data_IF_255383723847
#
_entry.id   IF_255383723847
#
_cell.length_a   1.000
_cell.length_b   1.000
_cell.length_c   1.000
_cell.angle_alpha   90.00
_cell.angle_beta   90.00
_cell.angle_gamma   90.00
#
_symmetry.space_group_name_H-M   'P 1'
#
loop_
_entity.id
_entity.type
_entity.pdbx_description
1 polymer ?
#
# COMPACT_ATOMS: atom_id res chain seq x y z
N UNK A 1 25.38 23.72 -16.68
CA UNK A 1 25.04 23.37 -15.16
C UNK A 1 24.82 21.56 -14.93
N UNK A 2 25.99 21.53 -14.00
CA UNK A 2 25.98 19.90 -13.51
C UNK A 2 24.89 19.08 -13.36
N UNK A 3 24.77 18.57 -14.46
CA UNK A 3 23.54 17.28 -13.99
C UNK A 3 23.34 17.00 -12.92
N UNK A 4 22.71 17.19 -11.88
CA UNK A 4 22.01 16.48 -10.53
C UNK A 4 21.91 15.09 -10.88
N UNK A 5 22.72 14.00 -11.02
CA UNK A 5 22.81 12.84 -11.11
C UNK A 5 22.06 12.25 -10.12
N UNK A 6 21.12 11.73 -9.85
CA UNK A 6 20.66 10.98 -8.71
C UNK A 6 21.64 9.28 -8.54
N UNK A 7 21.96 9.73 -7.53
CA UNK A 7 23.02 8.13 -7.23
C UNK A 7 22.52 7.06 -6.35
N UNK A 8 22.03 5.94 -7.41
CA UNK A 8 21.34 4.74 -6.66
C UNK A 8 22.94 3.85 -5.80
N UNK A 9 22.62 4.07 -4.44
CA UNK A 9 23.89 3.55 -3.43
C UNK A 9 24.07 3.62 -2.34
N UNK A 10 24.78 3.41 -1.42
CA UNK A 10 25.04 3.31 -0.17
C UNK A 10 25.81 5.12 0.06
N UNK A 11 24.95 5.91 0.85
CA UNK A 11 25.64 7.35 1.07
C UNK A 11 26.61 7.53 2.20
N UNK A 12 27.23 6.06 2.41
CA UNK A 12 28.19 6.20 3.31
C UNK A 12 29.39 7.70 3.19
N UNK A 13 29.42 8.40 2.05
CA UNK A 13 30.39 9.23 1.93
C UNK A 13 29.52 10.43 1.14
N UNK A 14 28.63 10.82 0.84
CA UNK A 14 28.25 11.82 0.21
C UNK A 14 27.95 12.70 1.37
N UNK A 15 28.30 14.14 0.26
CA UNK A 15 28.41 15.45 1.28
C UNK A 15 26.64 15.51 1.09
N UNK A 16 25.68 15.69 1.68
CA UNK A 16 24.33 15.91 1.28
C UNK A 16 23.96 17.34 1.49
N UNK A 17 24.48 18.29 0.13
CA UNK A 17 24.13 19.55 0.30
C UNK A 17 22.65 19.69 -0.14
N UNK A 18 22.38 21.12 0.70
CA UNK A 18 20.88 21.18 1.08
C UNK A 18 20.64 22.23 -0.74
N UNK A 19 19.38 21.67 -0.50
CA UNK A 19 18.20 22.02 -1.63
C UNK A 19 17.88 23.42 -1.90
N UNK A 20 17.86 24.11 -2.81
CA UNK A 20 17.60 25.70 -2.47
C UNK A 20 15.79 25.41 -3.59
N UNK A 21 15.03 25.49 -2.73
CA UNK A 21 13.57 25.73 -3.57
C UNK A 21 13.47 26.76 -4.72
N UNK A 22 13.06 27.08 -5.66
CA UNK A 22 12.58 27.78 -6.96
C UNK A 22 12.50 29.45 -5.94
N UNK A 23 12.19 29.79 -4.88
CA UNK A 23 12.04 30.73 -4.18
C UNK A 23 12.96 31.41 -3.10
N UNK A 24 14.03 30.52 -3.10
CA UNK A 24 14.73 30.90 -2.48
C UNK A 24 15.17 30.22 -0.92
N UNK A 25 14.10 29.49 -0.79
CA UNK A 25 14.38 29.02 0.84
C UNK A 25 14.80 27.12 1.16
N UNK A 26 15.56 27.08 2.14
CA UNK A 26 16.12 26.03 2.02
C UNK A 26 15.26 24.89 2.47
N UNK A 27 15.16 23.81 1.71
CA UNK A 27 14.46 22.51 1.66
C UNK A 27 15.37 21.72 2.90
N UNK A 28 14.16 21.68 4.14
CA UNK A 28 14.69 20.61 5.53
C UNK A 28 15.08 19.79 5.24
N UNK A 29 16.13 18.67 4.61
CA UNK A 29 16.30 17.28 5.06
C UNK A 29 15.03 16.78 6.28
N UNK A 30 14.38 15.42 5.57
CA UNK A 30 13.35 14.83 6.79
C UNK A 30 13.50 13.72 6.63
N UNK A 31 13.55 12.74 7.52
CA UNK A 31 13.97 11.28 7.80
C UNK A 31 12.37 10.48 6.81
N UNK A 32 11.45 11.16 6.90
CA UNK A 32 9.95 10.66 6.67
C UNK A 32 9.59 12.36 5.50
N UNK A 33 9.06 12.37 4.36
CA UNK A 33 7.77 12.89 3.97
C UNK A 33 6.90 12.26 3.03
N UNK A 34 5.82 13.39 3.62
CA UNK A 34 4.65 13.10 2.81
C UNK A 34 4.41 13.22 1.57
N UNK A 35 3.87 12.35 0.73
CA UNK A 35 3.99 12.82 -0.95
C UNK A 35 2.67 11.58 -1.19
N UNK A 36 1.42 12.41 -1.70
CA UNK A 36 0.38 12.03 -2.31
C UNK A 36 -0.67 11.16 -1.48
N UNK A 37 0.08 11.25 -0.36
CA UNK A 37 -0.75 9.94 0.76
C UNK A 37 -0.01 9.08 1.54
N UNK A 38 1.12 9.00 0.88
CA UNK A 38 2.11 8.20 1.48
C UNK A 38 3.29 8.16 1.94
N UNK A 39 4.06 7.81 3.15
CA UNK A 39 4.79 8.31 4.31
C UNK A 39 6.26 7.63 3.33
N UNK A 40 6.74 8.37 2.85
CA UNK A 40 8.10 7.84 2.25
C UNK A 40 9.41 8.35 3.37
N UNK A 41 9.88 7.33 3.66
CA UNK A 41 11.34 7.27 4.56
C UNK A 41 12.48 6.84 3.72
N UNK A 42 13.44 7.69 4.41
CA UNK A 42 15.06 7.84 3.72
C UNK A 42 15.25 6.24 3.22
N UNK A 43 15.04 5.29 4.02
CA UNK A 43 15.43 3.56 3.85
C UNK A 43 14.53 2.76 2.67
N UNK A 44 13.68 3.85 2.20
CA UNK A 44 12.64 3.60 0.95
C UNK A 44 11.70 1.72 1.62
N UNK A 45 12.14 1.53 2.71
CA UNK A 45 11.12 0.43 3.19
C UNK A 45 9.44 0.59 4.48
N UNK A 46 9.12 2.22 3.95
CA UNK A 46 7.72 2.12 4.50
C UNK A 46 7.16 2.55 5.44
N UNK A 47 7.90 1.52 6.43
CA UNK A 47 7.55 1.26 7.93
C UNK A 47 6.15 1.90 8.69
N UNK A 48 6.87 3.22 8.32
CA UNK A 48 6.05 4.71 9.14
C UNK A 48 4.51 3.60 8.47
N UNK A 49 4.57 4.41 6.95
CA UNK A 49 3.21 4.21 5.98
C UNK A 49 2.60 3.19 5.87
N UNK A 50 2.52 2.08 6.49
CA UNK A 50 2.46 0.91 6.57
C UNK A 50 1.86 0.55 8.29
N UNK A 51 2.63 1.04 9.18
CA UNK A 51 1.93 0.94 10.53
C UNK A 51 0.59 1.80 10.56
N UNK A 52 0.73 3.02 10.25
CA UNK A 52 -0.36 4.18 9.75
C UNK A 52 -1.30 3.40 9.19
N UNK A 53 -1.50 2.70 7.88
CA UNK A 53 -2.36 1.88 7.29
C UNK A 53 -2.85 0.86 8.00
N UNK A 54 -2.13 0.14 8.60
CA UNK A 54 -2.67 -0.75 9.67
C UNK A 54 -3.73 -0.54 10.82
N UNK A 55 -2.98 0.49 11.21
CA UNK A 55 -3.66 1.67 12.44
C UNK A 55 -5.25 1.62 11.96
N UNK A 56 -5.19 3.01 11.23
CA UNK A 56 -6.51 3.17 10.04
C UNK A 56 -7.49 2.54 9.82
N UNK A 57 -6.70 1.77 9.38
CA UNK A 57 -7.88 0.36 8.77
C UNK A 57 -8.66 -0.22 9.76
N UNK A 58 -7.70 -1.01 10.85
CA UNK A 58 -8.31 -1.66 12.32
C UNK A 58 -9.37 -0.06 13.02
N UNK A 59 -8.80 0.57 13.14
CA UNK A 59 -9.76 1.95 13.46
C UNK A 59 -10.82 1.95 12.56
N UNK A 60 -11.18 1.89 11.36
CA UNK A 60 -12.41 2.15 10.64
C UNK A 60 -13.00 0.70 10.58
N UNK A 61 -12.19 -0.55 10.38
CA UNK A 61 -13.43 -2.04 10.80
C UNK A 61 -13.56 -2.10 12.22
N UNK A 62 -12.73 -1.55 13.35
CA UNK A 62 -13.50 -1.46 14.38
C UNK A 62 -15.04 -0.44 14.60
N UNK A 63 -15.41 0.69 14.03
CA UNK A 63 -16.07 2.01 13.61
C UNK A 63 -17.13 1.08 12.91
N UNK A 64 -16.88 0.64 11.73
CA UNK A 64 -17.71 -0.13 10.85
C UNK A 64 -18.88 -1.49 11.83
N UNK A 65 -17.91 -2.54 12.40
CA UNK A 65 -18.86 -3.04 13.26
C UNK A 65 -19.56 -2.50 14.66
N UNK A 66 -19.56 -1.26 14.85
CA UNK A 66 -19.90 -0.55 16.00
C UNK A 66 -21.32 -0.18 15.66
N UNK A 67 -21.35 0.46 14.30
CA UNK A 67 -22.07 1.73 14.06
C UNK A 67 -23.14 0.81 13.45
N UNK A 68 -22.59 -0.70 12.43
CA UNK A 68 -24.12 -1.20 11.84
C UNK A 68 -23.58 -2.39 12.48
N UNK A 69 -25.37 -2.85 12.93
CA UNK A 69 -25.32 -3.98 13.87
C UNK A 69 -25.72 -4.87 12.39
N UNK A 70 -26.06 -4.90 11.28
CA UNK A 70 -26.15 -5.91 10.14
C UNK A 70 -24.75 -6.67 9.74
N UNK A 71 -25.14 -7.73 9.47
CA UNK A 71 -24.03 -8.83 9.48
C UNK A 71 -24.31 -9.88 8.37
N UNK A 72 -25.23 -9.79 7.29
CA UNK A 72 -25.46 -10.35 6.39
C UNK A 72 -24.19 -10.24 5.18
N UNK A 73 -23.84 -11.17 4.33
CA UNK A 73 -22.89 -11.17 3.65
C UNK A 73 -22.19 -9.89 2.68
N UNK A 74 -23.61 -9.38 2.11
CA UNK A 74 -23.67 -8.12 0.83
C UNK A 74 -22.99 -6.74 1.07
N UNK A 75 -23.97 -6.73 2.51
CA UNK A 75 -23.85 -5.10 2.81
C UNK A 75 -22.14 -5.47 3.66
N UNK A 76 -21.48 -6.31 4.18
CA UNK A 76 -20.45 -6.51 4.94
C UNK A 76 -19.35 -6.22 3.85
N UNK A 77 -19.44 -7.37 3.14
CA UNK A 77 -18.68 -6.77 1.79
C UNK A 77 -18.55 -5.64 0.81
N UNK A 78 -19.17 -5.23 0.87
CA UNK A 78 -19.69 -3.66 0.26
C UNK A 78 -19.18 -2.59 1.53
N UNK A 79 -18.83 -2.55 2.44
CA UNK A 79 -18.34 -1.85 3.14
C UNK A 79 -16.77 -2.07 3.51
N UNK A 80 -16.73 -3.93 3.83
CA UNK A 80 -14.85 -4.05 3.84
C UNK A 80 -14.33 -3.65 2.46
N UNK A 81 -14.60 -3.81 1.48
CA UNK A 81 -14.28 -3.17 -0.16
C UNK A 81 -14.25 -1.78 -0.49
N UNK A 82 -15.52 -1.11 0.14
CA UNK A 82 -15.07 0.41 0.08
C UNK A 82 -14.40 1.23 1.03
N UNK A 83 -14.59 0.46 2.13
CA UNK A 83 -13.30 1.29 2.98
C UNK A 83 -12.48 1.13 3.51
N UNK A 84 -12.05 -0.34 4.16
CA UNK A 84 -11.32 -0.84 4.46
C UNK A 84 -9.87 -1.46 3.35
N UNK A 85 -10.35 -1.98 2.65
CA UNK A 85 -9.89 -2.48 1.47
C UNK A 85 -9.11 -1.37 0.40
N UNK A 86 -10.07 -1.00 0.33
CA UNK A 86 -9.52 0.28 -0.83
C UNK A 86 -8.14 1.25 -0.02
N UNK A 87 -8.36 1.40 1.51
CA UNK A 87 -7.18 2.20 1.79
C UNK A 87 -6.26 1.03 2.08
N UNK A 88 -6.20 -0.58 2.59
CA UNK A 88 -4.59 -1.29 2.13
C UNK A 88 -4.46 -1.59 0.61
N UNK A 89 -5.04 -1.30 -0.50
CA UNK A 89 -4.72 -1.45 -1.50
C UNK A 89 -3.86 -0.38 -2.27
N UNK A 90 -4.42 0.99 -1.40
CA UNK A 90 -4.07 2.33 -2.47
C UNK A 90 -2.54 2.33 -2.32
N UNK A 91 -2.16 2.87 -3.60
CA UNK A 91 -0.57 2.69 -4.18
C UNK A 91 0.38 1.85 -3.54
N UNK A 92 -0.35 0.38 -3.47
CA UNK A 92 -0.02 -0.61 -2.69
C UNK A 92 1.33 -1.18 -3.96
N UNK A 93 1.33 -0.76 -5.11
CA UNK A 93 2.10 -0.79 -6.19
C UNK A 93 4.10 -0.33 -5.34
N UNK A 94 3.96 0.96 -4.75
CA UNK A 94 4.74 2.22 -4.34
C UNK A 94 5.70 0.91 -2.77
N UNK A 95 4.34 0.92 -1.83
CA UNK A 95 5.07 0.65 -0.18
C UNK A 95 5.06 -0.76 -0.30
N UNK A 96 4.39 -1.73 -1.02
CA UNK A 96 3.67 -3.26 -0.53
C UNK A 96 4.77 -4.31 0.33
N UNK A 97 4.69 -4.63 1.25
CA UNK A 97 5.53 -5.54 2.38
C UNK A 97 6.39 -6.00 2.00
N UNK A 98 7.26 -6.16 2.05
CA UNK A 98 8.67 -7.32 1.68
C UNK A 98 8.54 -7.81 3.11
N UNK A 99 8.30 -7.53 4.46
CA UNK A 99 8.19 -8.48 5.34
C UNK A 99 7.24 -9.98 5.96
N UNK A 100 7.67 -10.41 6.07
CA UNK A 100 6.20 -11.30 6.74
C UNK A 100 5.39 -10.49 7.88
N UNK A 101 5.69 -10.57 8.79
CA UNK A 101 5.17 -9.41 9.67
C UNK A 101 4.19 -8.65 9.29
N UNK A 102 4.11 -7.46 8.18
CA UNK A 102 3.60 -6.62 7.81
C UNK A 102 2.39 -7.22 6.97
N UNK A 103 3.25 -8.28 6.32
CA UNK A 103 1.62 -9.45 5.56
C UNK A 103 0.57 -9.41 6.17
N UNK A 104 1.15 -10.43 7.09
CA UNK A 104 0.10 -11.21 8.09
C UNK A 104 -0.35 -9.91 8.86
N UNK A 105 0.07 -9.05 9.31
CA UNK A 105 -0.91 -7.72 10.23
C UNK A 105 -1.84 -7.28 9.24
N UNK A 106 -1.72 -7.37 8.08
CA UNK A 106 -2.51 -6.66 6.90
C UNK A 106 -3.38 -7.58 6.66
N UNK A 107 -3.29 -9.04 6.21
CA UNK A 107 -4.29 -10.64 6.28
C UNK A 107 -5.07 -10.34 7.31
N UNK A 108 -4.64 -9.94 8.84
CA UNK A 108 -4.66 -10.45 9.82
C UNK A 108 -6.64 -9.33 10.17
N UNK A 109 -6.96 -8.23 9.39
CA UNK A 109 -7.53 -7.36 9.13
C UNK A 109 -8.51 -7.76 8.39
N UNK A 110 -8.03 -8.35 7.36
CA UNK A 110 -9.14 -9.17 6.14
C UNK A 110 -10.03 -10.37 6.93
N UNK A 111 -9.00 -11.09 7.42
CA UNK A 111 -9.33 -12.47 8.97
C UNK A 111 -10.38 -11.83 9.66
N UNK A 112 -9.72 -11.11 10.63
CA UNK A 112 -11.18 -10.29 11.22
C UNK A 112 -12.45 -10.16 10.89
N UNK A 113 -12.09 -9.13 9.76
CA UNK A 113 -13.67 -8.96 9.17
C UNK A 113 -14.64 -10.01 8.70
N UNK A 114 -13.88 -10.28 8.08
CA UNK A 114 -14.48 -11.75 7.37
C UNK A 114 -15.32 -12.58 8.52
N UNK A 115 -14.85 -12.76 9.47
CA UNK A 115 -14.94 -13.45 10.53
C UNK A 115 -16.34 -12.87 11.37
N UNK A 116 -16.66 -11.69 11.15
CA UNK A 116 -18.35 -11.28 11.60
C UNK A 116 -18.91 -11.09 10.60
N UNK A 117 -18.78 -11.63 9.66
CA UNK A 117 -19.95 -12.10 8.48
C UNK A 117 -20.53 -13.18 9.23
N UNK A 118 -21.99 -12.90 8.81
CA UNK A 118 -23.15 -14.96 9.43
C UNK A 118 -22.29 -15.53 8.94
N UNK A 119 -22.47 -16.96 9.41
CA UNK A 119 -21.81 -18.41 8.95
C UNK A 119 -20.46 -18.11 8.79
N UNK A 120 -20.03 -17.82 9.42
CA UNK A 120 -17.96 -17.20 8.99
C UNK A 120 -17.63 -17.51 10.27
N UNK A 121 -18.33 -17.42 11.74
CA UNK A 121 -17.64 -17.36 12.21
C UNK A 121 -16.42 -18.61 12.50
N UNK A 122 -17.10 -19.92 12.73
CA UNK A 122 -16.03 -21.20 12.56
C UNK A 122 -15.50 -21.93 11.48
N UNK A 123 -15.58 -20.72 10.54
CA UNK A 123 -15.06 -21.62 8.98
C UNK A 123 -13.87 -21.00 9.25
N UNK A 124 -13.11 -22.15 8.34
CA UNK A 124 -11.45 -22.04 8.19
C UNK A 124 -11.06 -20.37 7.17
N UNK A 125 -10.43 -20.02 7.06
CA UNK A 125 -10.09 -18.77 6.66
C UNK A 125 -9.80 -19.08 5.11
N UNK A 126 -9.47 -20.05 4.97
CA UNK A 126 -8.97 -20.24 3.38
C UNK A 126 -10.41 -20.95 2.56
N UNK A 127 -11.39 -21.40 3.56
CA UNK A 127 -12.59 -21.93 3.14
C UNK A 127 -13.09 -20.67 3.15
N UNK A 128 -13.67 -19.64 3.85
CA UNK A 128 -14.04 -18.40 3.92
C UNK A 128 -13.84 -17.55 2.57
N UNK A 129 -12.31 -17.53 1.84
CA UNK A 129 -12.91 -16.68 0.82
C UNK A 129 -13.12 -17.13 0.11
N UNK A 130 -13.13 -18.18 -0.42
CA UNK A 130 -14.10 -19.57 -1.53
C UNK A 130 -15.68 -18.69 -1.12
N UNK A 131 -16.01 -18.93 0.05
CA UNK A 131 -17.61 -18.84 0.41
C UNK A 131 -17.75 -17.60 -0.24
N UNK A 132 -16.84 -16.31 0.24
CA UNK A 132 -17.12 -14.89 0.08
C UNK A 132 -16.71 -14.56 -1.36
N UNK A 133 -16.10 -15.41 -2.03
CA UNK A 133 -15.68 -15.07 -3.38
C UNK A 133 -14.78 -14.08 -3.10
N UNK A 134 -13.76 -14.22 -2.59
CA UNK A 134 -12.67 -13.15 -1.98
C UNK A 134 -11.06 -13.50 -2.46
N UNK A 135 -10.37 -13.02 -2.73
CA UNK A 135 -8.94 -13.32 -2.56
C UNK A 135 -8.40 -12.99 -1.15
N UNK A 136 -6.91 -13.34 -0.78
CA UNK A 136 -6.29 -13.09 -0.32
C UNK A 136 -5.99 -11.46 -0.24
N UNK A 137 -5.30 -11.00 0.53
CA UNK A 137 -4.44 -9.33 0.16
C UNK A 137 -3.29 -9.56 -0.14
N UNK A 138 -2.66 -10.35 0.06
CA UNK A 138 -1.14 -11.31 -0.65
C UNK A 138 -1.65 -11.18 -2.17
N UNK A 139 -2.17 -12.00 -2.82
CA UNK A 139 -2.72 -12.66 -4.09
C UNK A 139 -3.24 -11.52 -4.19
N UNK A 140 -3.70 -10.28 -4.27
CA UNK A 140 -4.39 -9.30 -5.14
C UNK A 140 -3.28 -8.13 -4.66
N UNK A 141 -2.15 -7.96 -4.56
CA UNK A 141 -1.18 -7.17 -4.65
C UNK A 141 -0.30 -8.00 -5.34
N UNK A 142 -0.24 -9.15 -5.65
CA UNK A 142 0.62 -9.62 -6.91
C UNK A 142 -0.01 -10.00 -7.70
N UNK A 143 -0.96 -10.23 -8.19
CA UNK A 143 -2.36 -9.86 -9.53
C UNK A 143 -1.92 -8.07 -9.61
N UNK A 144 -2.06 -7.26 -8.79
CA UNK A 144 -1.91 -5.91 -9.28
C UNK A 144 -0.41 -5.89 -9.36
N UNK A 145 0.67 -6.08 -9.16
CA UNK A 145 2.26 -6.25 -9.64
C UNK A 145 2.24 -6.61 -11.30
N UNK A 146 2.02 -7.93 -11.46
CA UNK A 146 1.78 -8.30 -12.69
C UNK A 146 1.35 -7.96 -13.95
N UNK A 147 0.06 -7.37 -13.81
CA UNK A 147 -1.16 -6.38 -14.27
C UNK A 147 0.07 -5.01 -14.69
N UNK A 148 0.22 -4.56 -13.62
CA UNK A 148 0.99 -3.22 -13.42
C UNK A 148 2.15 -3.52 -14.67
N UNK A 149 3.05 -3.98 -14.36
CA UNK A 149 4.23 -4.62 -15.18
C UNK A 149 3.77 -4.99 -16.19
N UNK A 150 2.97 -5.65 -16.69
CA UNK A 150 2.77 -5.86 -18.02
C UNK A 150 2.20 -4.70 -18.94
N UNK A 151 1.70 -3.96 -18.35
CA UNK A 151 1.57 -2.75 -18.76
C UNK A 151 2.17 -1.78 -19.33
N UNK A 152 3.23 -1.73 -18.51
CA UNK A 152 4.79 -0.78 -18.85
C UNK A 152 5.68 -1.43 -19.80
N UNK A 153 5.53 -3.14 -19.49
CA UNK A 153 6.29 -3.69 -21.09
C UNK A 153 5.38 -3.19 -22.37
N UNK A 154 4.24 -3.49 -22.41
CA UNK A 154 3.43 -3.17 -23.64
C UNK A 154 2.92 -1.86 -23.94
N UNK A 155 3.96 -0.65 -23.29
CA UNK A 155 3.87 0.51 -23.20
C UNK A 155 2.50 1.35 -23.41
N UNK A 156 1.56 0.84 -22.84
CA UNK A 156 0.44 0.84 -22.11
C UNK A 156 -0.01 1.47 -21.18
N UNK A 157 0.61 1.83 -20.49
CA UNK A 157 1.48 2.94 -19.28
C UNK A 157 2.19 4.27 -20.09
N UNK A 158 1.61 5.65 -19.94
CA UNK A 158 1.98 6.35 -20.16
C UNK A 158 3.75 7.14 -19.28
N UNK A 159 4.58 6.93 -20.48
CA UNK A 159 5.68 7.64 -19.65
C UNK A 159 6.12 9.12 -19.23
N UNK A 160 5.33 9.45 -18.72
CA UNK A 160 5.36 11.19 -17.97
C UNK A 160 7.12 11.86 -17.95
N UNK A 161 7.85 10.85 -17.18
CA UNK A 161 9.06 11.07 -17.14
C UNK A 161 9.76 11.04 -18.22
N UNK A 162 9.58 10.61 -19.29
CA UNK A 162 10.37 10.10 -20.62
C UNK A 162 11.25 9.83 -20.53
N UNK A 163 11.31 8.63 -19.61
CA UNK A 163 12.71 7.91 -19.23
C UNK A 163 12.64 7.12 -20.08
N UNK A 164 14.22 7.03 -21.02
CA UNK A 164 14.56 5.76 -21.95
C UNK A 164 14.65 4.38 -21.13
N UNK A 165 13.79 3.32 -21.63
CA UNK A 165 13.81 2.40 -21.09
C UNK A 165 15.31 1.37 -21.95
N UNK A 166 16.06 0.96 -21.23
CA UNK A 166 17.32 0.41 -21.84
C UNK A 166 16.68 -1.11 -23.39
N UNK A 167 15.22 -1.08 -23.43
CA UNK A 167 14.62 -2.61 -23.93
C UNK A 167 14.02 -1.26 -25.01
N UNK A 168 14.07 -0.32 -25.56
CA UNK A 168 13.41 -0.04 -26.55
C UNK A 168 14.18 1.10 -27.12
#
# INVERSE_FOLDING_TARGET
MPLNQMIHGNAHNVDIESYIASLGNEIQIKDTVKDLGILASNDLLFKEHMNKIINSSKVIMGMLLRTFSTREKDPMLKMYNTYIKSKMEYCCIVWSPVQQKYINELEKIQKSFTKKINNMEEVDYHERLKQLNLFSLERRRDRYFIIYGWQQLEGQKENILKLKSRWN
#
